data_IF_389901225072
#
_entry.id   IF_389901225072
#
_cell.length_a   1.000
_cell.length_b   1.000
_cell.length_c   1.000
_cell.angle_alpha   90.00
_cell.angle_beta   90.00
_cell.angle_gamma   90.00
#
_symmetry.space_group_name_H-M   'P 1'
#
loop_
_entity.id
_entity.type
_entity.pdbx_description
1 polymer ?
#
# COMPACT_ATOMS: atom_id res chain seq x y z
N UNK A 1 -20.43 23.85 -17.82
CA UNK A 1 -19.66 23.87 -16.20
C UNK A 1 -19.72 22.74 -15.62
N UNK A 2 -18.58 21.88 -15.34
CA UNK A 2 -18.80 20.62 -14.90
C UNK A 2 -18.29 21.04 -13.16
N UNK A 3 -19.63 20.36 -12.29
CA UNK A 3 -19.91 20.46 -10.85
C UNK A 3 -18.83 20.92 -9.85
N UNK A 4 -17.94 21.88 -9.10
CA UNK A 4 -16.60 21.39 -9.01
C UNK A 4 -16.79 20.34 -7.60
N UNK A 5 -18.13 20.21 -6.88
CA UNK A 5 -18.35 19.59 -5.85
C UNK A 5 -18.11 18.26 -5.87
N UNK A 6 -18.79 17.81 -7.46
CA UNK A 6 -18.80 16.23 -7.64
C UNK A 6 -17.60 15.62 -8.14
N UNK A 7 -16.90 16.19 -8.26
CA UNK A 7 -14.71 15.95 -8.73
C UNK A 7 -14.53 15.17 -7.27
N UNK A 8 -14.95 16.84 -6.41
CA UNK A 8 -14.06 16.38 -5.08
C UNK A 8 -14.48 15.37 -4.65
N UNK A 9 -15.83 14.74 -4.44
CA UNK A 9 -15.98 13.53 -3.58
C UNK A 9 -15.63 12.49 -4.36
N UNK A 10 -15.51 12.22 -5.68
CA UNK A 10 -15.00 10.96 -6.43
C UNK A 10 -13.82 11.35 -5.94
N UNK A 11 -12.47 11.96 -5.98
CA UNK A 11 -11.35 12.28 -5.86
C UNK A 11 -10.72 11.53 -4.01
N UNK A 12 -11.74 12.49 -3.01
CA UNK A 12 -11.81 12.06 -1.76
C UNK A 12 -12.20 10.19 -1.77
N UNK A 13 -12.87 9.92 -2.48
CA UNK A 13 -13.54 8.45 -2.29
C UNK A 13 -12.10 6.94 -2.92
N UNK A 14 -11.64 7.62 -3.52
CA UNK A 14 -10.49 6.84 -4.46
C UNK A 14 -9.24 6.95 -3.55
N UNK A 15 -8.85 7.48 -2.58
CA UNK A 15 -7.71 7.75 -1.61
C UNK A 15 -8.11 6.84 -0.77
N UNK A 16 -7.52 6.06 -0.15
CA UNK A 16 -7.84 4.47 1.08
C UNK A 16 -7.38 5.34 2.36
N UNK A 17 -8.00 4.76 3.43
CA UNK A 17 -7.77 5.28 4.35
C UNK A 17 -6.21 4.38 4.58
N UNK A 18 -5.59 5.62 5.44
CA UNK A 18 -3.54 5.14 6.04
C UNK A 18 -4.44 3.73 7.54
N UNK A 19 -3.94 2.99 7.45
CA UNK A 19 -4.29 1.67 8.11
C UNK A 19 -2.65 1.28 8.67
N UNK A 20 -0.99 1.81 8.46
CA UNK A 20 -0.36 1.21 8.73
C UNK A 20 0.55 0.44 8.18
N UNK A 21 -0.40 -0.72 7.15
CA UNK A 21 0.03 -1.74 5.72
C UNK A 21 0.22 -0.64 4.37
N UNK A 22 -0.74 0.13 4.28
CA UNK A 22 -1.00 0.67 2.88
C UNK A 22 0.13 2.04 2.61
N UNK A 23 0.86 2.52 3.30
CA UNK A 23 1.52 3.79 3.44
C UNK A 23 1.92 3.78 2.23
N UNK A 24 2.59 3.42 1.36
CA UNK A 24 3.50 3.29 -0.28
C UNK A 24 1.77 3.36 -0.97
N UNK A 25 0.73 2.90 -1.14
CA UNK A 25 -0.64 3.15 -1.32
C UNK A 25 -0.84 4.67 -1.21
N UNK A 26 -1.54 4.97 0.10
CA UNK A 26 -1.96 6.09 0.63
C UNK A 26 -0.89 7.15 0.20
N UNK A 27 0.25 7.26 0.57
CA UNK A 27 1.05 8.45 0.08
C UNK A 27 1.08 8.63 -1.02
N UNK A 28 1.48 7.97 -2.10
CA UNK A 28 0.99 8.55 -3.78
C UNK A 28 -0.18 9.51 -3.85
N UNK A 29 -1.68 8.58 -3.53
CA UNK A 29 -2.66 8.66 -4.11
C UNK A 29 -3.16 10.80 -3.30
N UNK A 30 -2.67 10.61 -1.73
CA UNK A 30 -2.68 11.95 -1.28
C UNK A 30 -1.73 13.00 -2.00
N UNK A 31 -0.70 12.23 -2.00
CA UNK A 31 0.02 13.24 -2.29
C UNK A 31 -0.49 14.11 -4.06
N UNK A 32 -0.63 13.04 -4.96
CA UNK A 32 -1.19 13.33 -6.26
C UNK A 32 -2.52 14.22 -5.91
N UNK A 33 -3.62 13.98 -4.73
CA UNK A 33 -4.66 15.02 -4.46
C UNK A 33 -4.77 15.95 -4.22
N UNK A 34 -3.16 16.16 -3.18
CA UNK A 34 -3.01 17.10 -2.54
C UNK A 34 -2.29 18.60 -3.58
N UNK A 35 -1.29 17.70 -4.81
CA UNK A 35 -0.88 18.46 -5.98
C UNK A 35 -1.61 19.21 -6.44
N UNK A 36 -3.29 18.34 -7.11
CA UNK A 36 -4.16 18.55 -7.74
C UNK A 36 -4.74 20.07 -7.13
N UNK A 37 -4.95 20.26 -5.81
CA UNK A 37 -5.16 21.22 -4.97
C UNK A 37 -4.18 22.31 -4.59
N UNK A 38 -2.85 22.32 -5.48
CA UNK A 38 -1.72 23.31 -5.14
C UNK A 38 -1.38 23.33 -3.51
N UNK A 39 -1.97 22.26 -2.88
CA UNK A 39 -1.78 22.27 -1.39
C UNK A 39 -0.25 21.82 -0.65
N UNK A 40 -0.15 20.40 -1.67
CA UNK A 40 1.39 19.66 -1.26
C UNK A 40 2.60 20.85 -1.13
N UNK A 41 2.28 22.23 -1.43
CA UNK A 41 3.45 22.81 -0.85
C UNK A 41 3.88 22.64 0.26
N UNK A 42 2.57 23.14 0.76
CA UNK A 42 2.68 23.45 2.48
C UNK A 42 2.98 22.42 3.36
N UNK A 43 2.77 20.69 2.51
CA UNK A 43 3.78 19.69 3.18
C UNK A 43 5.11 19.29 2.83
N UNK A 44 5.75 20.23 1.92
CA UNK A 44 7.22 19.96 1.78
C UNK A 44 7.63 21.21 2.73
N UNK A 45 7.03 22.47 3.16
CA UNK A 45 7.73 23.36 3.34
C UNK A 45 7.26 24.12 4.65
N UNK A 46 7.90 24.41 5.53
CA UNK A 46 7.11 25.08 6.81
C UNK A 46 6.77 26.31 6.29
N UNK A 47 6.20 27.46 7.10
CA UNK A 47 5.98 29.36 6.65
C UNK A 47 7.60 29.80 6.67
N UNK A 48 7.82 30.25 5.76
CA UNK A 48 8.37 31.54 5.50
C UNK A 48 8.33 32.35 6.68
N UNK A 49 9.48 32.43 7.96
CA UNK A 49 9.08 33.90 8.26
C UNK A 49 9.43 35.38 8.23
N UNK A 50 9.80 35.47 7.20
CA UNK A 50 10.18 36.55 6.93
C UNK A 50 9.57 36.54 4.85
N UNK A 51 8.18 35.87 4.64
CA UNK A 51 7.61 36.07 4.03
C UNK A 51 6.54 37.22 4.32
N UNK A 52 6.07 38.19 3.17
CA UNK A 52 4.92 39.10 3.53
C UNK A 52 3.83 38.52 4.26
N UNK A 53 3.08 39.40 4.70
CA UNK A 53 2.10 38.84 5.28
C UNK A 53 0.68 38.59 4.74
N UNK A 54 0.46 38.45 3.70
CA UNK A 54 -0.24 38.06 2.61
C UNK A 54 -0.22 36.91 2.21
N UNK A 55 1.47 36.68 2.06
CA UNK A 55 1.63 35.27 1.79
C UNK A 55 1.77 34.08 3.12
N UNK A 56 1.88 34.70 4.06
CA UNK A 56 1.68 34.31 5.48
C UNK A 56 0.03 33.82 6.02
N UNK A 57 -0.77 34.28 5.62
CA UNK A 57 -2.14 34.15 5.45
C UNK A 57 -2.33 33.23 4.58
N UNK A 58 -1.99 33.57 3.52
CA UNK A 58 -2.52 32.10 2.18
C UNK A 58 -1.78 30.96 2.67
N UNK A 59 -0.57 31.15 3.45
CA UNK A 59 0.14 29.31 3.83
C UNK A 59 -0.43 28.92 5.08
N UNK A 60 -1.14 29.35 6.02
CA UNK A 60 -1.68 29.64 7.16
C UNK A 60 -3.21 28.59 6.75
N UNK A 61 -4.09 29.15 5.17
CA UNK A 61 -5.47 28.77 4.84
C UNK A 61 -4.75 27.27 4.13
N UNK A 62 -4.10 27.31 3.32
CA UNK A 62 -3.41 26.10 2.47
C UNK A 62 -2.88 24.92 3.86
N UNK A 63 -2.00 25.28 4.73
CA UNK A 63 -1.61 24.90 5.86
C UNK A 63 -2.99 24.01 6.84
N UNK A 64 -3.61 24.47 7.08
CA UNK A 64 -4.97 23.93 7.44
C UNK A 64 -5.70 22.91 6.59
N UNK A 65 -6.21 23.58 5.40
CA UNK A 65 -6.87 22.74 4.12
C UNK A 65 -6.31 21.31 4.36
N UNK A 66 -4.84 21.09 4.13
CA UNK A 66 -3.70 20.29 3.93
C UNK A 66 -4.06 19.44 5.07
N UNK A 67 -3.80 19.89 6.35
CA UNK A 67 -3.98 19.05 7.38
C UNK A 67 -5.49 18.44 7.73
N UNK A 68 -6.51 18.97 7.63
CA UNK A 68 -7.88 19.11 7.47
C UNK A 68 -7.76 17.37 6.11
N UNK A 69 -7.61 17.67 5.18
CA UNK A 69 -7.72 16.62 4.10
C UNK A 69 -6.73 15.37 4.41
N UNK A 70 -5.67 15.50 5.19
CA UNK A 70 -4.92 14.84 5.17
C UNK A 70 -5.71 13.95 6.73
N UNK A 71 -5.57 14.42 7.82
CA UNK A 71 -6.54 13.57 8.77
C UNK A 71 -8.00 12.89 8.59
N UNK A 72 -8.16 13.47 7.56
CA UNK A 72 -9.29 12.66 7.15
C UNK A 72 -9.73 11.40 6.74
N UNK A 73 -8.12 11.11 6.01
CA UNK A 73 -7.94 9.94 5.42
C UNK A 73 -6.88 9.42 6.38
N UNK A 74 -6.89 9.09 7.93
CA UNK A 74 -6.31 8.09 8.77
C UNK A 74 -7.21 7.41 9.29
N UNK A 75 -7.29 6.28 9.60
CA UNK A 75 -7.77 5.22 10.63
C UNK A 75 -7.23 6.04 11.97
N UNK A 76 -8.24 5.71 13.07
CA UNK A 76 -8.50 6.16 14.33
C UNK A 76 -6.67 5.63 15.07
N UNK A 77 -6.56 4.79 14.59
CA UNK A 77 -5.00 4.14 15.35
C UNK A 77 -4.22 5.20 14.82
N UNK A 78 -3.63 5.26 13.34
CA UNK A 78 -3.21 6.22 12.59
C UNK A 78 -3.18 7.44 13.04
N UNK A 79 -3.86 7.72 12.94
CA UNK A 79 -4.42 9.34 13.75
C UNK A 79 -3.46 9.65 15.08
N UNK A 80 -4.26 8.68 16.39
CA UNK A 80 -3.36 9.34 17.43
C UNK A 80 -2.06 8.64 17.57
N UNK A 81 -1.66 7.98 16.53
CA UNK A 81 0.24 7.78 16.53
C UNK A 81 0.71 9.50 16.02
N UNK A 82 -0.15 9.96 15.10
CA UNK A 82 0.86 10.78 14.31
C UNK A 82 0.40 12.53 14.90
N UNK A 83 -1.08 12.70 15.04
CA UNK A 83 -1.69 14.12 15.47
C UNK A 83 -1.22 13.95 16.68
N UNK A 84 -0.70 15.04 17.35
CA UNK A 84 0.16 15.96 19.13
C UNK A 84 0.14 16.85 18.65
N UNK A 85 0.43 17.34 19.66
CA UNK A 85 0.36 19.02 19.88
C UNK A 85 1.93 19.20 19.31
N UNK A 86 2.57 19.22 18.54
CA UNK A 86 3.27 19.31 17.62
C UNK A 86 3.19 19.18 15.97
N UNK A 87 2.12 18.49 15.58
CA UNK A 87 1.63 18.41 14.08
C UNK A 87 0.51 18.53 13.66
N UNK A 88 -0.61 18.90 14.59
CA UNK A 88 -1.58 19.35 14.43
C UNK A 88 -1.97 20.79 13.84
N UNK A 89 -0.69 21.72 14.08
CA UNK A 89 -1.07 22.76 13.22
C UNK A 89 0.20 22.82 12.25
N UNK A 90 1.06 21.73 11.58
CA UNK A 90 1.43 21.96 10.68
C UNK A 90 1.86 20.95 9.81
N UNK A 91 1.19 21.33 8.54
CA UNK A 91 1.12 20.34 7.48
C UNK A 91 2.44 19.47 7.28
N UNK A 92 3.65 20.40 7.28
CA UNK A 92 4.98 19.81 6.86
C UNK A 92 5.59 19.07 7.91
N UNK A 93 5.07 19.16 9.58
CA UNK A 93 5.59 18.30 10.56
C UNK A 93 4.47 17.24 9.90
N UNK A 94 3.12 16.84 10.10
CA UNK A 94 2.33 15.94 9.75
C UNK A 94 2.95 15.05 8.61
N UNK A 95 2.91 15.64 7.59
CA UNK A 95 3.53 14.45 6.49
C UNK A 95 4.43 14.47 6.83
N UNK A 96 5.53 14.88 7.38
CA UNK A 96 6.70 14.41 7.87
C UNK A 96 6.70 12.79 9.20
N UNK A 97 6.18 12.82 9.95
CA UNK A 97 6.00 12.14 10.86
C UNK A 97 5.33 10.57 10.24
N UNK A 98 4.47 11.14 9.64
CA UNK A 98 3.54 10.03 8.54
C UNK A 98 4.11 9.59 7.91
N UNK A 99 5.55 9.85 7.27
CA UNK A 99 6.28 9.18 6.15
C UNK A 99 7.43 8.75 7.02
N UNK A 100 7.94 9.10 8.50
CA UNK A 100 8.82 8.32 9.33
C UNK A 100 8.17 7.14 10.00
N UNK A 101 6.92 7.34 10.49
CA UNK A 101 6.12 6.03 11.35
C UNK A 101 6.15 5.13 10.23
N UNK A 102 5.59 5.66 8.63
CA UNK A 102 4.96 4.28 7.96
C UNK A 102 5.82 3.84 6.60
N UNK A 103 6.55 4.91 6.37
CA UNK A 103 7.53 4.68 5.28
C UNK A 103 8.16 3.04 5.55
N UNK A 104 9.03 2.94 6.77
CA UNK A 104 9.99 2.18 7.18
C UNK A 104 9.26 1.28 7.44
N UNK A 105 7.75 1.06 8.47
CA UNK A 105 6.81 -0.15 8.70
C UNK A 105 6.93 -0.61 7.46
N UNK A 106 6.22 0.51 6.13
CA UNK A 106 5.82 0.00 4.72
C UNK A 106 6.68 -1.06 4.11
N UNK A 107 7.90 -0.70 4.25
CA UNK A 107 9.29 -1.44 3.95
C UNK A 107 9.55 -2.28 4.06
N UNK A 108 9.34 -2.42 5.81
CA UNK A 108 9.46 -3.72 6.37
C UNK A 108 8.41 -4.73 6.70
N UNK A 109 7.02 -3.92 6.21
CA UNK A 109 5.97 -5.10 5.95
C UNK A 109 6.33 -5.83 4.87
N UNK A 110 6.44 -4.69 3.52
CA UNK A 110 6.83 -5.54 2.30
C UNK A 110 8.03 -6.78 2.50
N UNK A 111 9.09 -6.62 3.02
CA UNK A 111 10.03 -7.18 3.64
C UNK A 111 9.29 -8.73 4.07
N UNK A 112 8.59 -8.78 5.32
CA UNK A 112 8.29 -9.52 6.34
C UNK A 112 6.63 -10.26 5.03
N UNK A 113 5.98 -9.60 4.43
CA UNK A 113 5.47 -10.62 3.37
C UNK A 113 6.74 -10.87 2.64
N UNK A 114 7.64 -11.12 2.08
CA UNK A 114 8.39 -11.76 1.00
C UNK A 114 8.98 -13.00 1.86
N UNK A 115 9.30 -12.23 3.05
CA UNK A 115 10.03 -13.41 3.87
C UNK A 115 9.24 -14.47 4.52
N UNK A 116 8.00 -14.23 4.79
CA UNK A 116 7.16 -15.30 5.06
C UNK A 116 6.82 -16.24 3.38
N UNK A 117 6.43 -15.37 2.63
CA UNK A 117 6.52 -16.08 1.38
C UNK A 117 7.76 -16.93 0.94
N UNK A 118 8.59 -16.64 0.88
CA UNK A 118 10.30 -17.15 0.89
C UNK A 118 10.08 -18.41 1.67
N UNK A 119 9.50 -18.33 3.05
CA UNK A 119 10.55 -19.08 3.46
C UNK A 119 8.57 -20.46 3.78
N UNK A 120 7.73 -20.24 3.13
CA UNK A 120 6.55 -21.71 2.81
C UNK A 120 7.31 -22.45 2.10
N UNK A 121 6.99 -23.87 2.63
CA UNK A 121 7.73 -25.38 2.56
C UNK A 121 6.21 -25.98 2.21
N UNK A 122 6.38 -27.22 1.17
CA UNK A 122 5.34 -27.99 0.86
C UNK A 122 5.77 -29.00 2.31
N UNK A 123 4.52 -29.61 3.08
CA UNK A 123 4.98 -30.07 4.28
C UNK A 123 4.50 -32.00 3.96
N UNK A 124 4.26 -32.02 3.18
CA UNK A 124 3.06 -33.31 2.52
C UNK A 124 1.73 -33.32 2.22
N UNK A 125 1.22 -31.92 3.08
CA UNK A 125 -0.76 -31.80 2.92
C UNK A 125 -0.95 -30.79 2.21
N UNK A 126 -1.07 -31.21 1.35
CA UNK A 126 -1.66 -30.71 -0.39
C UNK A 126 -2.56 -29.35 -0.18
N UNK A 127 -3.71 -29.77 0.59
CA UNK A 127 -4.73 -28.92 0.99
C UNK A 127 -4.46 -27.58 2.13
N UNK A 128 -3.76 -28.01 3.02
CA UNK A 128 -2.80 -27.20 3.65
C UNK A 128 -2.34 -26.30 3.34
N UNK A 129 -0.94 -27.11 2.16
CA UNK A 129 -0.39 -25.67 1.86
C UNK A 129 -0.64 -24.77 0.55
N UNK A 130 -1.95 -25.45 -0.28
CA UNK A 130 -2.90 -24.57 -1.29
C UNK A 130 -3.92 -23.24 -0.26
N UNK A 131 -4.64 -23.24 0.93
CA UNK A 131 -4.57 -22.18 1.58
C UNK A 131 -3.78 -21.64 2.52
N UNK A 132 -2.81 -21.96 2.60
CA UNK A 132 -1.44 -20.96 2.62
C UNK A 132 -0.66 -20.15 1.87
N UNK A 133 -1.09 -20.93 0.61
CA UNK A 133 -0.37 -19.57 -0.58
C UNK A 133 -2.03 -18.88 -0.97
N UNK A 134 -2.91 -19.38 -0.37
CA UNK A 134 -3.97 -18.53 -1.05
C UNK A 134 -3.94 -17.35 0.10
N UNK A 135 -4.15 -17.84 1.40
CA UNK A 135 -3.69 -17.06 2.60
C UNK A 135 -2.50 -15.54 2.00
N UNK A 136 -1.46 -16.37 1.47
CA UNK A 136 -0.16 -15.41 1.09
C UNK A 136 -0.03 -14.22 -0.05
N UNK A 137 -1.15 -14.74 -0.72
CA UNK A 137 -1.39 -14.20 -2.13
C UNK A 137 -1.42 -13.15 -1.54
N UNK A 138 -3.03 -13.37 -0.75
CA UNK A 138 -3.50 -11.81 -1.07
C UNK A 138 -2.93 -10.81 -0.11
N UNK A 139 -1.95 -11.46 1.04
CA UNK A 139 -1.19 -10.62 1.53
C UNK A 139 -0.05 -9.58 1.05
N UNK A 140 0.17 -10.55 -0.57
CA UNK A 140 1.00 -9.83 -1.22
C UNK A 140 0.60 -8.87 -2.07
N UNK A 141 -0.61 -9.49 -2.62
CA UNK A 141 -1.63 -8.48 -3.58
C UNK A 141 -1.64 -7.02 -2.76
N UNK A 142 -1.82 -7.20 -1.50
CA UNK A 142 -2.45 -6.17 -0.60
C UNK A 142 -0.64 -4.90 -0.32
N UNK A 143 0.17 -5.57 -0.71
CA UNK A 143 1.64 -4.55 -0.46
C UNK A 143 2.56 -4.31 -1.66
N UNK A 144 1.34 -5.66 -3.10
CA UNK A 144 2.04 -4.61 -4.00
C UNK A 144 1.43 -4.80 -5.42
N UNK A 145 2.04 -3.71 -6.35
CA UNK A 145 1.33 -3.70 -7.46
C UNK A 145 2.42 -4.19 -8.60
N UNK A 146 3.32 -4.84 -8.21
CA UNK A 146 4.10 -5.31 -9.66
C UNK A 146 5.02 -6.54 -9.99
N UNK A 147 4.34 -7.50 -8.72
CA UNK A 147 4.81 -8.87 -9.49
C UNK A 147 4.33 -9.48 -10.17
N UNK A 148 4.94 -9.86 -11.45
CA UNK A 148 4.05 -11.11 -12.43
C UNK A 148 3.51 -12.06 -11.88
N UNK A 149 2.18 -12.36 -12.68
CA UNK A 149 1.50 -13.32 -12.30
C UNK A 149 2.24 -14.73 -12.25
N UNK A 150 2.79 -15.36 -13.48
CA UNK A 150 3.65 -16.23 -14.44
C UNK A 150 4.59 -16.55 -12.94
N UNK A 151 5.88 -15.03 -12.85
CA UNK A 151 6.52 -15.91 -11.69
C UNK A 151 5.96 -16.01 -10.48
N UNK A 152 5.05 -15.57 -9.93
CA UNK A 152 4.26 -15.75 -9.04
C UNK A 152 4.10 -17.82 -8.84
N UNK A 153 3.35 -18.13 -10.36
CA UNK A 153 3.10 -19.67 -10.33
C UNK A 153 3.96 -20.27 -10.41
N UNK A 154 5.58 -20.00 -11.18
CA UNK A 154 6.88 -20.40 -10.62
C UNK A 154 7.30 -21.04 -9.55
N UNK A 155 6.91 -19.84 -8.95
CA UNK A 155 7.79 -19.51 -7.39
C UNK A 155 6.73 -20.68 -6.62
N UNK A 156 5.31 -21.04 -6.85
CA UNK A 156 4.51 -21.94 -5.70
C UNK A 156 4.73 -23.02 -6.72
N UNK A 157 5.04 -23.74 -8.17
CA UNK A 157 5.67 -24.73 -8.26
C UNK A 157 6.95 -25.36 -7.65
N UNK A 158 7.85 -24.30 -7.57
CA UNK A 158 9.25 -24.49 -7.10
C UNK A 158 9.25 -24.95 -5.55
N UNK A 159 8.13 -24.64 -4.52
CA UNK A 159 8.02 -24.59 -3.54
C UNK A 159 7.50 -26.41 -3.08
N UNK A 160 6.87 -26.92 -4.11
CA UNK A 160 6.50 -28.33 -3.75
C UNK A 160 7.65 -29.01 -4.86
N UNK A 161 7.55 -28.74 -5.88
CA UNK A 161 8.82 -29.55 -6.46
C UNK A 161 9.64 -30.14 -5.97
N UNK A 162 10.27 -31.86 -6.51
CA UNK A 162 10.84 -32.58 -5.74
C UNK A 162 10.36 -33.25 -4.27
N UNK A 163 8.85 -33.27 -4.43
CA UNK A 163 8.27 -34.15 -3.49
C UNK A 163 7.86 -35.20 -4.36
N UNK A 164 7.69 -36.14 -4.12
CA UNK A 164 7.59 -37.40 -5.25
C UNK A 164 6.28 -37.87 -5.09
N UNK A 165 5.43 -37.35 -4.13
CA UNK A 165 3.91 -37.60 -3.94
C UNK A 165 3.18 -36.48 -4.99
N UNK A 166 3.71 -35.41 -5.57
CA UNK A 166 3.27 -34.03 -6.14
C UNK A 166 3.85 -34.28 -7.45
N UNK A 167 4.79 -34.96 -7.68
CA UNK A 167 5.74 -34.81 -8.93
C UNK A 167 5.35 -35.04 -10.17
N UNK A 168 4.35 -36.25 -9.93
CA UNK A 168 3.26 -36.47 -11.34
C UNK A 168 2.43 -35.06 -11.67
N UNK A 169 2.04 -34.22 -10.72
CA UNK A 169 1.09 -33.22 -10.54
C UNK A 169 1.89 -31.61 -11.02
N UNK A 170 2.75 -31.41 -10.70
CA UNK A 170 3.62 -30.94 -10.73
C UNK A 170 4.22 -30.55 -12.46
N UNK A 171 4.60 -31.75 -13.05
CA UNK A 171 5.16 -32.70 -14.29
C UNK A 171 3.68 -32.23 -15.64
N UNK A 172 2.49 -32.15 -14.70
CA UNK A 172 1.32 -31.99 -15.64
C UNK A 172 0.97 -30.47 -15.89
N UNK A 173 1.02 -29.66 -14.47
CA UNK A 173 1.22 -28.36 -14.61
C UNK A 173 2.14 -27.62 -15.55
N UNK A 174 2.83 -27.85 -15.29
CA UNK A 174 4.75 -27.39 -15.57
C UNK A 174 4.63 -27.37 -17.58
N UNK A 175 3.66 -28.14 -18.36
CA UNK A 175 3.19 -28.10 -19.35
C UNK A 175 2.02 -27.14 -19.68
N UNK A 176 1.42 -26.49 -19.11
CA UNK A 176 -0.08 -26.07 -18.99
C UNK A 176 -0.11 -24.40 -19.06
N UNK A 177 -0.13 -24.16 -20.22
CA UNK A 177 -0.16 -22.31 -20.24
C UNK A 177 -1.19 -21.77 -19.34
N UNK A 178 -2.60 -22.39 -19.48
CA UNK A 178 -3.46 -22.11 -18.52
C UNK A 178 -3.42 -21.61 -17.36
N UNK A 179 -2.69 -22.76 -16.46
CA UNK A 179 -2.39 -23.06 -15.47
C UNK A 179 -1.42 -22.16 -14.53
N UNK A 180 -0.80 -21.44 -15.76
CA UNK A 180 0.26 -20.72 -15.41
C UNK A 180 -0.41 -19.16 -15.64
N UNK A 181 -1.57 -18.84 -16.16
CA UNK A 181 -2.33 -17.56 -16.46
C UNK A 181 -2.64 -17.18 -15.30
N UNK A 182 -2.63 -17.31 -13.97
CA UNK A 182 -2.49 -16.27 -12.69
C UNK A 182 -2.34 -17.60 -11.67
N UNK A 183 -1.59 -17.02 -10.54
CA UNK A 183 -1.32 -18.19 -9.18
C UNK A 183 -2.63 -18.33 -8.29
N UNK A 184 -3.38 -17.98 -8.62
CA UNK A 184 -4.67 -18.76 -8.61
C UNK A 184 -4.86 -19.76 -9.57
N UNK A 185 -4.89 -19.60 -10.78
CA UNK A 185 -5.14 -20.78 -11.65
C UNK A 185 -4.05 -22.00 -11.76
N UNK A 186 -3.10 -21.51 -11.62
CA UNK A 186 -1.64 -22.32 -10.59
C UNK A 186 -1.93 -23.59 -9.92
N UNK A 187 -2.75 -22.56 -8.58
CA UNK A 187 -3.10 -23.33 -7.28
C UNK A 187 -4.78 -24.37 -7.83
N UNK A 188 -5.38 -24.21 -8.42
CA UNK A 188 -6.71 -24.54 -8.70
C UNK A 188 -6.70 -26.20 -9.48
N UNK A 189 -5.43 -25.80 -10.42
CA UNK A 189 -4.32 -27.00 -10.73
C UNK A 189 -3.97 -28.13 -10.10
N UNK A 190 -3.43 -27.72 -8.67
CA UNK A 190 -2.88 -28.36 -7.74
C UNK A 190 -4.09 -29.71 -7.27
#
# INVERSE_FOLDING_TARGET
MSNPDGMDNINQLSIPLLNGNNYAHWSDRMMIYLRGRKLFGVCKKGLNKEASEEVKVVFEENNNLAILLITARLKEKCFNEVVNSKTRDSASLLWSKIGKIYASQSVINRGNVFMKWSAIKYTGELQLFINTIRKQLREIELVKKSMPGDVLSYEILGKIMGNKEVDMIVNKIALSEEAFATPYSCLDSL
#
